data_IF_517777445800
#
_entry.id   IF_517777445800
#
_cell.length_a   1.000
_cell.length_b   1.000
_cell.length_c   1.000
_cell.angle_alpha   90.00
_cell.angle_beta   90.00
_cell.angle_gamma   90.00
#
_symmetry.space_group_name_H-M   'P 1'
#
loop_
_entity.id
_entity.type
_entity.pdbx_description
1 polymer ?
#
# COMPACT_ATOMS: atom_id res chain seq x y z
N UNK A 1 20.09 27.02 17.87
CA UNK A 1 19.61 26.88 16.91
C UNK A 1 18.64 25.93 16.48
N UNK A 2 17.43 25.67 16.23
CA UNK A 2 16.75 24.39 16.14
C UNK A 2 16.66 24.51 14.53
N UNK A 3 17.16 23.68 13.84
CA UNK A 3 17.06 24.31 12.21
C UNK A 3 15.89 23.21 12.16
N UNK A 4 15.27 24.08 11.79
CA UNK A 4 13.64 23.32 10.80
C UNK A 4 14.25 22.69 9.21
N UNK A 5 13.73 21.41 9.28
CA UNK A 5 13.73 20.44 8.18
C UNK A 5 13.14 21.97 6.66
N UNK A 6 13.96 22.04 5.44
CA UNK A 6 13.94 22.21 4.56
C UNK A 6 12.38 22.19 3.57
N UNK A 7 12.21 20.43 3.71
CA UNK A 7 11.21 20.41 3.35
C UNK A 7 9.67 19.25 4.15
N UNK A 8 8.84 19.87 4.03
CA UNK A 8 7.93 19.37 4.55
C UNK A 8 6.75 18.61 3.58
N UNK A 9 5.70 17.93 4.22
CA UNK A 9 5.03 16.98 3.78
C UNK A 9 3.84 17.75 3.36
N UNK A 10 3.47 18.73 4.33
CA UNK A 10 2.18 19.48 4.37
C UNK A 10 2.26 21.00 4.32
N UNK A 11 1.10 21.76 3.39
CA UNK A 11 0.76 23.13 3.49
C UNK A 11 0.07 23.07 4.54
N UNK A 12 -0.08 24.17 5.86
CA UNK A 12 -0.69 24.29 6.60
C UNK A 12 -0.20 24.54 8.11
N UNK A 13 -1.08 24.58 8.90
CA UNK A 13 -0.18 24.62 10.94
C UNK A 13 0.00 23.27 11.21
N UNK A 14 0.06 22.84 10.26
CA UNK A 14 0.36 20.94 10.32
C UNK A 14 1.68 20.66 9.79
N UNK A 15 2.85 21.51 9.78
CA UNK A 15 3.95 21.54 9.45
C UNK A 15 4.89 19.84 9.86
N UNK A 16 4.60 18.59 9.17
CA UNK A 16 5.18 17.60 9.84
C UNK A 16 6.58 17.59 8.67
N UNK A 17 8.07 16.97 9.17
CA UNK A 17 9.15 17.21 8.18
C UNK A 17 8.88 15.89 7.77
N UNK A 18 9.49 16.19 6.43
CA UNK A 18 9.58 14.38 5.49
C UNK A 18 10.54 13.51 5.88
N UNK A 19 11.42 13.48 7.13
CA UNK A 19 11.51 13.02 7.55
C UNK A 19 10.43 12.01 8.88
N UNK A 20 9.57 12.87 9.46
CA UNK A 20 8.94 12.43 10.41
C UNK A 20 7.64 11.92 10.32
N UNK A 21 7.00 12.49 8.56
CA UNK A 21 5.82 12.01 7.84
C UNK A 21 6.18 10.15 7.38
N UNK A 22 7.41 10.00 7.13
CA UNK A 22 8.01 9.10 6.31
C UNK A 22 8.38 7.83 7.08
N UNK A 23 8.56 8.02 8.06
CA UNK A 23 9.07 7.41 9.22
C UNK A 23 7.43 6.63 10.11
N UNK A 24 6.40 7.58 10.30
CA UNK A 24 5.71 7.24 10.51
C UNK A 24 4.20 6.68 9.50
N UNK A 25 4.25 6.96 8.34
CA UNK A 25 3.97 5.86 6.90
C UNK A 25 4.89 4.85 7.08
N UNK A 26 6.12 4.60 7.45
CA UNK A 26 6.66 3.62 6.86
C UNK A 26 6.01 2.30 7.96
N UNK A 27 6.27 3.15 9.33
CA UNK A 27 5.92 2.44 10.62
C UNK A 27 3.71 1.51 10.11
N UNK A 28 3.28 2.22 10.12
CA UNK A 28 1.86 2.28 9.98
C UNK A 28 1.63 1.23 8.82
N UNK A 29 2.12 1.21 7.67
CA UNK A 29 2.63 0.36 6.30
C UNK A 29 3.16 -1.06 6.93
N UNK A 30 3.93 -0.16 7.81
CA UNK A 30 4.77 -2.16 8.08
C UNK A 30 3.47 -3.36 9.24
N UNK A 31 3.03 -2.52 9.88
CA UNK A 31 1.88 -2.73 11.10
C UNK A 31 0.54 -3.48 10.04
N UNK A 32 -0.22 -2.83 9.22
CA UNK A 32 -1.04 -2.99 8.20
C UNK A 32 -0.42 -4.15 7.42
N UNK A 33 0.58 -4.07 6.75
CA UNK A 33 0.93 -5.23 5.81
C UNK A 33 0.79 -6.83 6.68
N UNK A 34 1.66 -6.75 8.13
CA UNK A 34 1.47 -7.80 9.14
C UNK A 34 0.52 -8.25 9.42
N UNK A 35 -0.73 -7.58 9.73
CA UNK A 35 -1.80 -7.26 10.03
C UNK A 35 -2.69 -8.37 8.92
N UNK A 36 -2.50 -7.96 7.53
CA UNK A 36 -3.07 -8.35 6.50
C UNK A 36 -2.37 -9.90 6.05
N UNK A 37 -0.87 -10.09 5.99
CA UNK A 37 -0.10 -11.51 6.03
C UNK A 37 -0.71 -12.38 7.30
N UNK A 38 -0.77 -12.15 8.47
CA UNK A 38 -1.74 -12.89 9.67
C UNK A 38 -3.13 -13.10 9.03
N UNK A 39 -4.20 -12.41 8.67
CA UNK A 39 -5.22 -12.85 7.90
C UNK A 39 -5.07 -13.59 6.88
N UNK A 40 -4.30 -13.58 6.03
CA UNK A 40 -4.41 -14.36 5.00
C UNK A 40 -3.84 -16.13 5.17
N UNK A 41 -2.83 -15.69 6.10
CA UNK A 41 -2.05 -17.23 6.55
C UNK A 41 -3.08 -18.10 7.81
N UNK A 42 -4.64 -16.92 8.62
CA UNK A 42 -5.39 -17.94 8.92
C UNK A 42 -6.42 -18.49 8.04
N UNK A 43 -6.77 -17.34 6.69
CA UNK A 43 -7.95 -17.44 6.14
C UNK A 43 -7.65 -18.60 5.10
N UNK A 44 -6.80 -18.50 4.24
CA UNK A 44 -6.46 -19.38 2.99
C UNK A 44 -5.46 -20.81 2.94
N UNK A 45 -5.33 -21.22 4.33
CA UNK A 45 -4.72 -22.52 4.38
C UNK A 45 -3.07 -22.98 3.66
N UNK A 46 -2.81 -21.61 2.85
CA UNK A 46 -1.91 -21.54 1.98
C UNK A 46 -1.18 -20.92 2.43
N UNK A 47 0.56 -20.98 2.13
CA UNK A 47 1.55 -20.23 2.62
C UNK A 47 1.46 -19.10 1.66
N UNK A 48 1.46 -19.07 0.42
CA UNK A 48 1.68 -18.23 -0.61
C UNK A 48 1.17 -17.17 -0.44
N UNK A 49 0.32 -16.50 0.04
CA UNK A 49 -0.93 -15.25 0.29
C UNK A 49 -0.21 -14.91 1.30
N UNK A 50 0.38 -15.29 2.17
CA UNK A 50 0.81 -14.39 3.28
C UNK A 50 2.45 -13.81 2.87
N UNK A 51 3.41 -14.93 2.32
CA UNK A 51 4.29 -14.55 1.76
C UNK A 51 4.39 -13.08 1.45
N UNK A 52 3.34 -12.40 0.47
CA UNK A 52 3.70 -11.17 -0.16
C UNK A 52 3.16 -10.29 0.64
N UNK A 53 2.37 -10.31 1.81
CA UNK A 53 2.19 -8.99 2.40
C UNK A 53 3.66 -8.94 3.72
N UNK A 54 4.06 -10.24 3.66
CA UNK A 54 5.19 -10.30 4.85
C UNK A 54 6.47 -9.47 4.01
N UNK A 55 6.57 -10.02 2.76
CA UNK A 55 7.68 -8.90 1.77
C UNK A 55 7.43 -7.64 1.40
N UNK A 56 6.20 -7.46 1.76
CA UNK A 56 6.17 -5.67 2.00
C UNK A 56 6.11 -5.22 3.09
N UNK A 57 5.93 -6.14 4.20
CA UNK A 57 6.53 -5.48 5.46
C UNK A 57 7.70 -4.99 5.91
N UNK A 58 8.84 -6.07 5.20
CA UNK A 58 9.78 -6.02 5.54
C UNK A 58 11.08 -5.10 4.52
N UNK A 59 9.78 -4.70 3.64
CA UNK A 59 10.43 -3.48 2.56
C UNK A 59 9.86 -2.44 3.26
N UNK A 60 9.12 -1.90 3.81
CA UNK A 60 8.75 -0.77 4.73
C UNK A 60 9.43 -0.63 6.09
N UNK A 61 10.42 -1.80 6.89
CA UNK A 61 11.38 -2.07 7.32
C UNK A 61 12.84 -1.50 6.72
N UNK A 62 12.93 -1.75 5.31
CA UNK A 62 13.93 -1.09 4.68
C UNK A 62 13.74 0.42 4.41
N UNK A 63 12.95 1.03 4.43
CA UNK A 63 12.75 2.38 4.65
C UNK A 63 13.09 3.11 5.41
N UNK A 64 12.51 2.34 7.31
CA UNK A 64 12.77 3.26 8.11
C UNK A 64 14.57 3.00 8.21
N UNK A 65 15.04 1.79 8.51
CA UNK A 65 16.96 1.47 7.76
C UNK A 65 17.40 2.81 7.22
N UNK A 66 16.42 2.79 5.68
CA UNK A 66 17.21 4.21 5.08
C UNK A 66 17.15 5.70 5.48
N UNK A 67 16.02 6.05 6.01
CA UNK A 67 16.11 7.42 7.12
C UNK A 67 17.53 6.84 8.14
N UNK A 68 17.45 5.94 8.70
CA UNK A 68 18.23 6.18 10.06
C UNK A 68 19.83 6.29 9.70
N UNK A 69 19.93 5.06 8.35
CA UNK A 69 21.50 5.36 8.01
C UNK A 69 21.67 6.71 6.71
N UNK A 70 20.86 7.90 6.46
CA UNK A 70 20.77 8.59 5.60
C UNK A 70 21.18 7.91 3.85
N UNK A 71 20.69 6.30 3.46
CA UNK A 71 21.13 6.13 3.04
C UNK A 71 20.29 5.95 1.56
N UNK A 72 19.76 6.44 0.64
CA UNK A 72 18.92 6.51 -0.26
C UNK A 72 18.66 4.91 -1.10
N UNK A 73 19.62 3.92 -1.07
CA UNK A 73 19.74 2.93 -1.69
C UNK A 73 18.88 1.93 -0.89
N UNK A 74 19.00 2.30 0.68
CA UNK A 74 17.64 1.08 0.98
C UNK A 74 16.10 1.58 0.69
N UNK A 75 16.04 2.34 0.41
CA UNK A 75 14.53 2.68 -0.51
C UNK A 75 14.02 1.42 -1.65
N UNK A 76 15.25 1.47 -2.24
CA UNK A 76 15.20 0.65 -3.40
C UNK A 76 14.09 -0.68 -3.14
N UNK A 77 14.04 -1.48 -2.55
CA UNK A 77 12.75 -2.99 -1.91
C UNK A 77 11.90 -1.99 -1.93
N UNK A 78 11.23 -1.06 -1.16
CA UNK A 78 10.23 -0.54 -1.05
C UNK A 78 9.41 -0.28 -2.68
N UNK A 79 10.58 0.78 -3.18
CA UNK A 79 9.66 1.25 -4.37
C UNK A 79 9.61 0.28 -5.26
N UNK A 80 10.70 -0.88 -5.23
CA UNK A 80 10.41 -2.21 -6.67
C UNK A 80 9.33 -2.83 -5.56
N UNK A 81 9.11 -2.85 -5.16
CA UNK A 81 7.98 -4.57 -4.03
C UNK A 81 6.46 -3.02 -4.38
N UNK A 82 6.39 -2.50 -3.36
CA UNK A 82 5.01 -1.74 -3.46
C UNK A 82 5.08 -0.73 -4.88
N UNK A 83 6.16 -0.88 -6.12
CA UNK A 83 5.82 -0.33 -7.00
C UNK A 83 5.07 -1.44 -8.50
N UNK A 84 5.48 -2.95 -7.87
CA UNK A 84 4.85 -3.55 -8.64
C UNK A 84 3.24 -4.18 -8.22
N UNK A 85 3.41 -3.93 -6.89
CA UNK A 85 2.26 -4.24 -5.86
C UNK A 85 1.13 -3.17 -6.17
N UNK A 86 1.22 -2.47 -6.69
CA UNK A 86 0.42 -1.31 -6.81
C UNK A 86 0.29 -1.30 -8.38
N UNK A 87 0.60 -1.77 -9.18
CA UNK A 87 0.41 -2.36 -10.97
C UNK A 87 -0.69 -3.39 -10.86
N UNK A 88 -0.53 -4.44 -9.79
CA UNK A 88 -1.18 -5.73 -9.49
C UNK A 88 -2.63 -5.36 -8.88
N UNK A 89 -2.42 -3.94 -7.90
CA UNK A 89 -3.91 -3.98 -7.18
C UNK A 89 -4.41 -3.07 -8.09
N UNK A 90 -4.19 -2.02 -9.04
CA UNK A 90 -5.22 -1.35 -9.53
C UNK A 90 -5.69 -2.56 -10.82
N UNK A 91 -4.92 -3.72 -11.35
CA UNK A 91 -5.36 -4.45 -12.23
C UNK A 91 -6.75 -5.14 -11.69
N UNK A 92 -6.53 -5.61 -10.09
CA UNK A 92 -7.44 -6.45 -9.72
C UNK A 92 -8.75 -5.50 -9.34
N UNK A 93 -8.65 -4.05 -8.54
CA UNK A 93 -9.71 -2.84 -8.88
C UNK A 93 -10.55 -2.85 -10.43
N UNK A 94 -9.75 -2.66 -11.22
CA UNK A 94 -9.74 -2.87 -12.71
C UNK A 94 -11.23 -4.12 -12.64
N UNK A 95 -10.43 -5.16 -12.84
CA UNK A 95 -11.00 -6.32 -12.41
C UNK A 95 -12.51 -6.90 -11.79
N UNK A 96 -12.60 -6.44 -10.85
CA UNK A 96 -13.83 -6.13 -10.02
C UNK A 96 -14.41 -5.00 -10.27
N UNK A 97 -13.91 -3.80 -10.63
CA UNK A 97 -14.62 -2.84 -11.37
C UNK A 97 -16.22 -3.66 -12.59
N UNK A 98 -15.18 -4.07 -13.58
CA UNK A 98 -15.76 -4.80 -14.58
C UNK A 98 -16.48 -5.91 -14.51
N UNK A 99 -16.43 -6.79 -12.96
CA UNK A 99 -17.16 -7.81 -12.69
C UNK A 99 -18.56 -7.14 -12.09
N UNK A 100 -18.31 -5.67 -11.39
CA UNK A 100 -19.46 -5.17 -10.64
C UNK A 100 -20.24 -4.43 -11.55
N UNK A 101 -20.02 -3.70 -13.23
CA UNK A 101 -20.51 -3.36 -13.87
C UNK A 101 -21.73 -4.62 -14.35
N UNK A 102 -21.23 -5.64 -15.11
CA UNK A 102 -21.38 -6.23 -16.02
C UNK A 102 -22.07 -7.66 -15.21
N UNK A 103 -21.78 -7.70 -13.85
CA UNK A 103 -22.29 -9.01 -13.05
C UNK A 103 -22.30 -9.99 -14.11
N UNK A 104 -21.41 -11.04 -14.68
CA UNK A 104 -21.82 -12.11 -15.57
C UNK A 104 -22.41 -13.07 -14.80
N UNK A 105 -23.47 -13.79 -15.86
CA UNK A 105 -23.98 -14.89 -15.32
C UNK A 105 -23.04 -15.86 -15.08
N UNK A 106 -22.55 -16.53 -15.26
CA UNK A 106 -21.28 -17.14 -15.45
C UNK A 106 -20.68 -17.05 -13.40
N UNK A 107 -20.59 -16.32 -13.38
CA UNK A 107 -20.13 -16.02 -11.65
C UNK A 107 -21.56 -16.17 -10.65
N UNK A 108 -22.29 -15.64 -11.38
CA UNK A 108 -24.06 -16.48 -10.39
C UNK A 108 -24.13 -17.83 -10.35
N UNK A 109 -23.97 -18.00 -11.69
CA UNK A 109 -23.99 -19.68 -11.90
C UNK A 109 -23.12 -20.26 -11.23
N UNK A 110 -22.12 -20.37 -10.68
CA UNK A 110 -20.98 -20.96 -10.35
C UNK A 110 -21.26 -20.57 -8.67
N UNK A 111 -21.58 -19.38 -7.93
CA UNK A 111 -21.80 -19.19 -6.97
C UNK A 111 -23.10 -20.03 -6.57
N UNK A 112 -24.02 -20.01 -7.46
CA UNK A 112 -25.66 -20.83 -7.20
C UNK A 112 -24.99 -22.57 -7.10
N UNK A 113 -24.10 -23.10 -7.68
CA UNK A 113 -23.39 -24.27 -7.73
C UNK A 113 -23.20 -24.44 -5.91
N UNK A 114 -22.28 -23.41 -5.28
CA UNK A 114 -21.87 -23.57 -4.21
C UNK A 114 -23.07 -23.29 -2.87
N UNK A 115 -24.09 -22.71 -3.46
CA UNK A 115 -24.64 -22.11 -2.61
C UNK A 115 -26.00 -22.71 -2.01
N UNK A 116 -26.75 -23.11 -0.83
CA UNK A 116 -28.16 -23.62 -0.79
C UNK A 116 -29.03 -23.31 -1.52
N UNK A 117 -28.93 -21.91 -1.38
CA UNK A 117 -29.93 -20.83 -1.85
C UNK A 117 -29.58 -19.98 -2.97
N UNK A 118 -30.75 -19.67 -3.75
CA UNK A 118 -30.22 -19.25 -5.40
C UNK A 118 -30.01 -17.64 -4.80
N UNK A 119 -29.10 -17.04 -5.65
CA UNK A 119 -28.47 -15.85 -5.45
C UNK A 119 -28.43 -15.22 -6.47
N UNK A 120 -29.04 -14.20 -7.01
CA UNK A 120 -29.49 -13.28 -8.08
C UNK A 120 -28.03 -12.01 -8.04
N UNK A 121 -28.15 -11.74 -9.57
CA UNK A 121 -27.11 -10.60 -9.73
C UNK A 121 -27.83 -9.67 -8.96
N UNK A 122 -28.78 -9.09 -8.55
CA UNK A 122 -29.31 -7.90 -7.62
C UNK A 122 -28.77 -8.11 -6.45
N UNK A 123 -28.59 -9.27 -5.41
CA UNK A 123 -28.09 -9.78 -4.44
C UNK A 123 -26.54 -9.84 -4.37
N UNK A 124 -26.35 -10.26 -5.61
CA UNK A 124 -24.50 -10.18 -5.48
C UNK A 124 -24.04 -8.44 -5.70
N UNK A 125 -24.56 -8.12 -6.81
CA UNK A 125 -24.43 -6.21 -7.05
C UNK A 125 -24.08 -5.63 -5.58
N UNK A 126 -24.91 -5.27 -4.72
CA UNK A 126 -24.09 -4.71 -3.29
C UNK A 126 -23.11 -5.14 -3.28
N UNK A 127 -22.95 -6.63 -2.83
CA UNK A 127 -21.66 -6.82 -2.18
C UNK A 127 -20.35 -6.61 -2.96
N UNK A 128 -20.71 -6.78 -4.56
CA UNK A 128 -19.41 -6.41 -4.88
C UNK A 128 -19.31 -5.06 -5.04
N UNK A 129 -19.88 -4.02 -4.93
CA UNK A 129 -19.83 -2.94 -4.66
C UNK A 129 -18.74 -2.29 -3.89
N UNK A 130 -19.16 -2.71 -2.31
CA UNK A 130 -18.73 -2.65 -1.07
C UNK A 130 -17.67 -2.74 -1.38
N UNK A 131 -16.76 -4.77 -1.69
CA UNK A 131 -15.64 -4.81 -2.48
C UNK A 131 -15.13 -3.79 -2.95
N UNK A 132 -15.67 -3.69 -4.40
CA UNK A 132 -15.06 -2.59 -4.76
C UNK A 132 -14.33 -1.16 -4.34
N UNK A 133 -15.24 -0.77 -3.06
CA UNK A 133 -14.94 0.35 -2.31
C UNK A 133 -14.17 0.16 -1.42
N UNK A 134 -13.76 -1.10 -0.64
CA UNK A 134 -12.81 -1.60 -0.04
C UNK A 134 -11.55 -1.56 -0.44
N UNK A 135 -11.90 -2.42 -1.67
CA UNK A 135 -10.63 -2.50 -2.38
C UNK A 135 -9.46 -1.42 -2.81
N UNK A 136 -10.56 -0.19 -3.50
CA UNK A 136 -10.36 1.03 -4.42
C UNK A 136 -9.22 2.10 -3.19
N UNK A 137 -10.62 1.97 -1.78
CA UNK A 137 -9.73 3.07 -0.25
C UNK A 137 -8.03 2.54 0.25
N UNK A 138 -8.17 0.64 0.04
CA UNK A 138 -6.90 0.26 -0.07
C UNK A 138 -5.95 0.61 -1.05
N UNK A 139 -6.18 0.41 -2.45
CA UNK A 139 -5.36 1.37 -3.57
C UNK A 139 -4.91 2.76 -3.30
N UNK A 140 -6.02 3.23 -2.56
CA UNK A 140 -5.61 4.58 -2.87
C UNK A 140 -4.49 5.05 -1.58
N UNK A 141 -5.10 4.26 -0.42
CA UNK A 141 -3.97 4.29 0.61
C UNK A 141 -2.71 3.86 0.11
N UNK A 142 -2.37 2.63 0.07
CA UNK A 142 -0.81 2.52 -0.43
C UNK A 142 0.20 3.22 -1.57
N UNK A 143 -1.01 3.69 -2.84
CA UNK A 143 -0.48 4.74 -3.46
C UNK A 143 -0.33 5.96 -2.75
N UNK A 144 -0.70 6.41 -2.05
CA UNK A 144 -0.65 7.71 -1.01
C UNK A 144 0.43 7.48 -0.32
N UNK A 145 0.54 6.12 0.31
CA UNK A 145 2.25 6.03 1.14
C UNK A 145 3.40 5.98 0.18
N UNK A 146 3.28 5.83 -1.03
CA UNK A 146 4.25 5.18 -2.34
C UNK A 146 4.75 6.40 -2.09
N UNK A 147 3.81 7.53 -2.64
CA UNK A 147 4.18 9.22 -2.85
C UNK A 147 5.10 9.51 -2.05
N UNK A 148 4.77 9.42 -0.83
CA UNK A 148 4.88 9.61 0.43
C UNK A 148 6.52 9.65 0.51
N UNK A 149 6.84 7.59 0.61
CA UNK A 149 8.15 7.60 1.22
C UNK A 149 9.10 7.64 -0.48
N UNK A 150 8.18 7.90 -1.69
CA UNK A 150 9.24 8.47 -3.05
C UNK A 150 9.91 9.85 -2.70
N UNK A 151 8.89 10.49 -2.48
CA UNK A 151 9.25 12.07 -2.44
C UNK A 151 10.79 11.91 -1.30
N UNK A 152 10.57 11.48 0.00
CA UNK A 152 11.72 11.07 1.24
C UNK A 152 12.70 10.43 0.28
N UNK A 153 12.93 9.60 -0.60
CA UNK A 153 13.81 9.14 -0.85
C UNK A 153 14.15 10.10 -2.33
N UNK A 154 13.54 10.52 -2.97
CA UNK A 154 13.87 12.20 -4.20
C UNK A 154 14.73 13.09 -3.38
N UNK A 155 14.28 13.42 -2.37
CA UNK A 155 14.77 14.49 -1.33
C UNK A 155 16.42 13.73 -0.77
N UNK A 156 16.39 12.93 -0.43
CA UNK A 156 17.83 12.35 0.18
C UNK A 156 18.86 11.81 -0.79
N UNK A 157 18.61 11.53 -1.70
CA UNK A 157 19.24 11.41 -3.46
C UNK A 157 19.52 13.02 -4.20
N UNK A 158 18.62 13.78 -3.64
CA UNK A 158 18.71 15.40 -3.99
C UNK A 158 19.54 15.89 -2.95
N UNK A 159 20.04 15.69 -1.92
CA UNK A 159 20.94 15.85 -1.20
C UNK A 159 22.07 15.24 -0.73
N UNK A 160 21.95 13.93 -1.74
CA UNK A 160 23.75 13.41 -1.49
C UNK A 160 24.38 14.14 -2.59
N UNK A 161 23.84 14.19 -3.97
CA UNK A 161 24.13 14.67 -5.13
C UNK A 161 24.47 16.33 -5.02
N UNK A 162 23.94 16.76 -3.85
CA UNK A 162 24.39 18.30 -3.68
C UNK A 162 25.49 18.81 -2.68
N UNK A 163 25.59 17.65 -2.28
CA UNK A 163 26.36 17.37 -0.70
C UNK A 163 26.14 18.26 0.67
N UNK A 164 24.66 18.62 0.22
CA UNK A 164 23.89 18.91 1.66
C UNK A 164 23.00 17.98 2.10
N UNK A 165 23.70 16.84 2.75
CA UNK A 165 22.67 15.98 3.97
C UNK A 165 22.37 16.81 4.29
N UNK A 166 20.76 16.91 4.76
CA UNK A 166 19.66 17.61 6.12
C UNK A 166 20.88 17.05 7.54
N UNK A 167 21.27 17.83 8.33
CA UNK A 167 21.11 17.34 9.77
C UNK A 167 20.09 16.20 10.44
N UNK A 168 20.21 15.37 10.85
CA UNK A 168 19.41 14.87 11.82
C UNK A 168 18.68 15.26 12.75
#
# INVERSE_FOLDING_TARGET
>A
MIYKSRYTFCCGPFRTSVETGTYLVAILGFVLELIVAIYDFAKFHSVLPGLFPLLSAISYLSVVFAQKKNNPSLFMPYLLVEGIGLVFNMLVCITIATITILVPQEIVDELNKRSEKPITREMLRPNLIVCLIIVSLYFAMTAWFYSIIYRAYKMLKDAKATGRIPPV
#
